data_IF_739988084851
#
_entry.id   IF_739988084851
#
_cell.length_a   1.000
_cell.length_b   1.000
_cell.length_c   1.000
_cell.angle_alpha   90.00
_cell.angle_beta   90.00
_cell.angle_gamma   90.00
#
_symmetry.space_group_name_H-M   'P 1'
#
loop_
_entity.id
_entity.type
_entity.pdbx_description
1 polymer ?
#
# COMPACT_ATOMS: atom_id res chain seq x y z
N UNK A 1 -13.04 9.48 -66.08
CA UNK A 1 -11.89 7.94 -66.51
C UNK A 1 -11.45 8.66 -66.88
N UNK A 2 -9.95 9.77 -67.09
CA UNK A 2 -9.25 9.74 -65.78
C UNK A 2 -8.48 11.12 -66.09
N UNK A 3 -7.97 11.99 -65.78
CA UNK A 3 -7.79 13.19 -65.94
C UNK A 3 -6.27 13.55 -64.93
N UNK A 4 -5.25 12.73 -65.26
CA UNK A 4 -3.88 13.37 -64.57
C UNK A 4 -3.69 14.68 -63.86
N UNK A 5 -3.33 15.10 -62.52
CA UNK A 5 -2.36 16.16 -62.04
C UNK A 5 -2.09 15.76 -60.67
N UNK A 6 -0.83 15.63 -60.59
CA UNK A 6 0.26 15.86 -59.64
C UNK A 6 0.78 17.40 -59.36
N UNK A 7 0.73 17.87 -58.06
CA UNK A 7 0.92 19.26 -57.77
C UNK A 7 0.72 20.38 -58.48
N UNK A 8 0.21 21.40 -57.58
CA UNK A 8 0.78 22.57 -57.15
C UNK A 8 -0.33 23.83 -56.65
N UNK A 9 -0.98 23.76 -55.34
CA UNK A 9 -0.96 24.96 -54.27
C UNK A 9 -2.65 26.00 -55.04
N UNK A 10 -3.35 25.96 -54.55
CA UNK A 10 -3.49 27.26 -54.05
C UNK A 10 -4.11 27.24 -52.32
N UNK A 11 -3.62 28.81 -51.19
CA UNK A 11 -3.69 28.63 -49.78
C UNK A 11 -5.37 28.85 -49.48
N UNK A 12 -5.58 28.47 -48.33
CA UNK A 12 -6.59 28.56 -47.33
C UNK A 12 -5.31 29.06 -45.62
N UNK A 13 -4.19 29.88 -45.97
CA UNK A 13 -3.36 29.88 -44.59
C UNK A 13 -5.00 31.07 -43.23
N UNK A 14 -6.07 30.44 -43.06
CA UNK A 14 -5.69 31.27 -41.90
C UNK A 14 -4.73 30.84 -40.82
N UNK A 15 -3.81 31.73 -40.66
CA UNK A 15 -3.17 32.24 -39.51
C UNK A 15 -4.28 32.17 -38.33
N UNK A 16 -4.64 31.50 -37.55
CA UNK A 16 -4.89 31.32 -36.19
C UNK A 16 -3.56 31.03 -35.55
N UNK A 17 -2.62 32.11 -35.15
CA UNK A 17 -1.41 31.72 -34.29
C UNK A 17 -2.05 31.90 -33.02
N UNK A 18 -2.76 31.06 -32.60
CA UNK A 18 -2.64 30.75 -30.92
C UNK A 18 -1.52 30.35 -30.91
N UNK A 19 -0.93 31.84 -30.07
CA UNK A 19 0.24 31.89 -29.09
C UNK A 19 -0.34 30.31 -27.85
N UNK A 20 -0.09 28.91 -28.34
CA UNK A 20 -0.13 28.19 -27.84
C UNK A 20 1.23 28.59 -26.90
N UNK A 21 1.07 28.58 -25.27
CA UNK A 21 2.41 28.65 -24.23
C UNK A 21 2.53 27.49 -24.51
N UNK A 22 3.93 27.26 -25.03
CA UNK A 22 4.52 26.07 -25.32
C UNK A 22 4.40 25.75 -23.37
N UNK A 23 3.70 25.64 -23.06
CA UNK A 23 3.24 23.92 -21.43
C UNK A 23 4.20 23.17 -21.66
N UNK A 24 5.68 23.48 -21.52
CA UNK A 24 6.25 22.62 -20.67
C UNK A 24 6.00 21.64 -19.71
N UNK A 25 4.52 21.27 -20.26
CA UNK A 25 4.00 19.94 -19.65
C UNK A 25 5.23 18.81 -19.41
N UNK A 26 6.22 18.42 -18.38
CA UNK A 26 6.70 17.19 -18.57
C UNK A 26 5.34 16.14 -18.94
N UNK A 27 5.58 15.67 -19.96
CA UNK A 27 4.82 14.26 -20.58
C UNK A 27 4.97 13.35 -19.59
N UNK A 28 5.32 13.59 -18.68
CA UNK A 28 5.45 12.35 -17.54
C UNK A 28 4.31 11.55 -17.27
N UNK A 29 3.66 10.33 -17.86
CA UNK A 29 3.00 9.18 -17.20
C UNK A 29 3.22 8.64 -16.45
N UNK A 30 2.45 9.33 -14.86
CA UNK A 30 2.85 8.46 -13.75
C UNK A 30 2.76 7.43 -13.62
N UNK A 31 3.75 6.59 -13.05
CA UNK A 31 3.58 5.33 -13.02
C UNK A 31 3.03 5.03 -11.72
N UNK A 32 1.39 4.52 -11.46
CA UNK A 32 1.09 3.89 -10.47
C UNK A 32 1.20 2.20 -10.19
N UNK A 33 1.00 2.16 -8.80
CA UNK A 33 1.06 0.75 -8.69
C UNK A 33 -0.27 0.28 -7.81
N UNK A 34 -0.65 -0.67 -7.66
CA UNK A 34 -1.60 -1.12 -6.34
C UNK A 34 -1.05 -2.17 -6.18
N UNK A 35 -1.83 -2.41 -4.70
CA UNK A 35 -1.14 -4.03 -4.44
C UNK A 35 -2.39 -4.20 -3.39
N UNK A 36 -2.41 -5.91 -3.51
CA UNK A 36 -3.77 -6.41 -2.77
C UNK A 36 -2.60 -7.04 -1.80
N UNK A 37 -2.75 -6.81 -0.74
CA UNK A 37 -1.88 -7.76 0.90
C UNK A 37 -2.96 -8.09 1.46
N UNK A 38 -2.64 -9.85 1.61
CA UNK A 38 -3.50 -10.97 3.00
C UNK A 38 -2.41 -10.70 3.87
N UNK A 39 -3.56 -9.49 4.88
CA UNK A 39 -3.34 -9.99 6.00
C UNK A 39 -4.19 -10.50 6.98
N UNK A 40 -4.60 -11.56 6.53
CA UNK A 40 -5.67 -12.51 7.31
C UNK A 40 -4.85 -13.47 8.30
N UNK A 41 -4.85 -13.75 9.00
CA UNK A 41 -4.08 -15.07 10.57
C UNK A 41 -3.25 -15.90 8.77
N UNK A 42 -2.00 -16.35 9.43
CA UNK A 42 -1.54 -17.50 8.55
C UNK A 42 -1.80 -18.36 8.80
N UNK A 43 -2.56 -18.95 9.66
CA UNK A 43 -3.20 -20.61 9.70
C UNK A 43 -4.93 -20.18 9.47
N UNK A 44 -4.98 -19.23 8.57
CA UNK A 44 -6.77 -19.31 7.78
C UNK A 44 -5.84 -19.65 6.01
N UNK A 45 -7.66 -20.20 5.42
CA UNK A 45 -7.40 -20.31 4.06
C UNK A 45 -6.60 -19.11 3.09
N UNK A 46 -5.96 -19.50 2.11
CA UNK A 46 -6.14 -18.68 1.21
C UNK A 46 -7.15 -17.80 0.53
N UNK A 47 -6.17 -16.48 0.67
CA UNK A 47 -7.68 -15.23 0.09
C UNK A 47 -7.37 -15.88 -1.20
N UNK A 48 -7.94 -16.12 -2.17
CA UNK A 48 -8.84 -15.95 -3.58
C UNK A 48 -8.77 -14.50 -4.03
N UNK A 49 -8.19 -13.80 -5.04
CA UNK A 49 -8.87 -12.31 -5.29
C UNK A 49 -9.03 -12.90 -7.30
N UNK A 50 -9.66 -11.68 -7.90
CA UNK A 50 -10.19 -11.84 -8.90
C UNK A 50 -9.73 -10.12 -9.52
N UNK A 51 -9.00 -9.59 -9.98
CA UNK A 51 -8.84 -8.10 -10.22
C UNK A 51 -9.12 -7.53 -11.45
N UNK A 52 -9.51 -6.29 -12.02
CA UNK A 52 -10.18 -6.47 -13.26
C UNK A 52 -10.21 -4.60 -13.86
N UNK A 53 -10.38 -4.20 -14.81
CA UNK A 53 -10.35 -2.79 -15.10
C UNK A 53 -11.54 -2.96 -16.68
N UNK A 54 -11.86 -1.86 -17.47
CA UNK A 54 -12.52 -2.13 -18.30
C UNK A 54 -12.43 -2.88 -19.31
N UNK A 55 -10.45 -2.49 -19.58
CA UNK A 55 -9.94 -3.00 -20.64
C UNK A 55 -8.91 -3.62 -20.36
N UNK A 56 -8.42 -4.34 -19.16
CA UNK A 56 -7.93 -5.48 -19.03
C UNK A 56 -8.28 -6.11 -17.65
N UNK A 57 -8.18 -7.42 -17.66
CA UNK A 57 -8.33 -8.68 -16.76
C UNK A 57 -7.12 -9.58 -16.10
N UNK A 58 -6.96 -8.78 -14.79
CA UNK A 58 -6.47 -9.10 -14.23
C UNK A 58 -5.50 -11.10 -13.57
N UNK A 59 -6.77 -10.96 -13.84
CA UNK A 59 -6.97 -12.63 -13.39
C UNK A 59 -7.30 -13.09 -11.96
N UNK A 60 -7.39 -14.32 -11.53
CA UNK A 60 -7.29 -15.03 -10.14
C UNK A 60 -6.49 -15.17 -9.86
N UNK A 61 -6.12 -14.90 -8.47
CA UNK A 61 -4.85 -14.88 -7.49
C UNK A 61 -5.07 -15.47 -6.62
N UNK A 62 -4.29 -16.98 -6.23
CA UNK A 62 -4.83 -17.25 -4.52
C UNK A 62 -3.51 -16.95 -3.37
N UNK A 63 -3.65 -16.28 -2.72
CA UNK A 63 -2.96 -15.47 -1.70
C UNK A 63 -2.88 -16.14 0.21
N UNK A 64 -1.51 -16.70 0.27
CA UNK A 64 -1.24 -17.53 1.30
C UNK A 64 -1.06 -15.99 1.96
N UNK A 65 -1.21 -16.35 3.91
CA UNK A 65 -1.04 -15.14 4.40
C UNK A 65 0.56 -15.16 3.95
N UNK A 66 0.28 -13.08 3.94
CA UNK A 66 1.43 -12.07 4.21
C UNK A 66 1.92 -12.08 2.52
N UNK A 67 1.38 -12.81 2.14
CA UNK A 67 1.41 -12.39 0.24
C UNK A 67 0.74 -11.38 -0.33
N UNK A 68 1.09 -10.81 -1.14
CA UNK A 68 0.18 -9.64 -1.95
C UNK A 68 0.68 -10.10 -3.16
N UNK A 69 -0.53 -9.56 -4.28
CA UNK A 69 -0.21 -9.12 -5.14
C UNK A 69 -0.09 -7.38 -5.92
N UNK A 70 0.51 -7.92 -6.87
CA UNK A 70 0.89 -6.16 -7.33
C UNK A 70 0.23 -6.28 -9.02
N UNK A 71 0.24 -5.09 -9.27
CA UNK A 71 0.59 -4.67 -10.74
C UNK A 71 1.21 -2.85 -10.72
N UNK A 72 1.47 -3.10 -11.73
CA UNK A 72 1.83 -1.36 -12.32
C UNK A 72 1.05 -0.60 -13.67
N UNK A 73 0.80 0.32 -13.82
CA UNK A 73 0.22 0.83 -14.86
C UNK A 73 0.55 2.47 -15.05
N UNK A 74 0.77 2.73 -16.54
CA UNK A 74 1.05 4.64 -16.62
C UNK A 74 -0.48 4.94 -16.36
N UNK A 75 -0.60 6.00 -16.13
CA UNK A 75 -1.92 6.76 -15.85
C UNK A 75 -1.52 8.14 -16.65
N UNK A 76 -2.02 8.31 -17.99
CA UNK A 76 -1.95 9.68 -18.58
C UNK A 76 -2.83 10.53 -17.79
N UNK A 77 -2.50 11.46 -17.43
CA UNK A 77 -3.16 13.09 -17.18
C UNK A 77 -4.10 13.45 -18.26
N UNK A 78 -3.24 13.38 -18.97
CA UNK A 78 -3.78 14.50 -20.49
C UNK A 78 -5.22 13.97 -21.16
N UNK A 79 -5.27 12.10 -21.04
CA UNK A 79 -6.73 11.52 -21.65
C UNK A 79 -7.72 11.35 -21.19
N UNK A 80 -7.81 12.18 -19.70
CA UNK A 80 -9.47 12.22 -18.91
C UNK A 80 -9.79 10.87 -18.85
N UNK A 81 -8.90 9.69 -19.39
CA UNK A 81 -9.51 8.46 -19.02
C UNK A 81 -9.69 8.45 -17.57
N UNK A 82 -10.84 7.90 -17.21
CA UNK A 82 -11.04 6.86 -15.71
C UNK A 82 -10.39 5.70 -15.59
N UNK A 83 -9.10 5.58 -15.35
CA UNK A 83 -8.87 4.35 -15.12
C UNK A 83 -9.33 3.58 -13.73
N UNK A 84 -9.69 2.45 -13.82
CA UNK A 84 -10.68 1.68 -12.76
C UNK A 84 -10.10 0.82 -12.70
N UNK A 85 -9.99 0.19 -11.41
CA UNK A 85 -9.71 -1.35 -11.07
C UNK A 85 -10.71 -1.24 -10.19
N UNK A 86 -11.68 -2.87 -10.58
CA UNK A 86 -11.85 -3.44 -9.40
C UNK A 86 -11.35 -4.75 -8.47
N UNK A 87 -11.74 -5.18 -7.80
CA UNK A 87 -11.00 -6.32 -7.03
C UNK A 87 -12.68 -7.25 -6.32
N UNK A 88 -12.84 -8.55 -6.61
CA UNK A 88 -13.07 -9.56 -6.17
C UNK A 88 -12.75 -10.03 -5.05
N UNK A 89 -13.05 -10.32 -3.54
CA UNK A 89 -12.18 -11.17 -2.72
C UNK A 89 -13.21 -12.38 -2.25
N UNK A 90 -12.58 -13.44 -1.98
CA UNK A 90 -12.97 -14.98 -1.68
C UNK A 90 -12.47 -15.15 -0.26
N UNK A 91 -12.84 -15.47 0.73
CA UNK A 91 -12.02 -15.86 1.99
C UNK A 91 -13.18 -16.48 2.81
N UNK A 92 -12.69 -18.17 3.56
CA UNK A 92 -13.49 -18.61 4.16
C UNK A 92 -14.84 -18.62 3.95
N UNK A 93 -15.54 -18.93 2.73
CA UNK A 93 -17.00 -18.69 2.69
C UNK A 93 -17.47 -17.66 2.30
N UNK A 94 -16.66 -16.20 2.77
CA UNK A 94 -17.43 -14.76 2.41
C UNK A 94 -16.62 -14.23 0.81
N UNK A 95 -17.45 -13.91 0.51
CA UNK A 95 -16.97 -12.84 -0.66
C UNK A 95 -17.60 -10.93 -0.18
N UNK A 96 -16.69 -10.23 -1.01
CA UNK A 96 -16.75 -8.94 -1.30
C UNK A 96 -16.03 -8.45 -2.63
N UNK A 97 -16.91 -7.24 -2.91
CA UNK A 97 -15.98 -6.54 -3.52
C UNK A 97 -15.36 -5.09 -3.92
N UNK A 98 -14.74 -4.74 -4.12
CA UNK A 98 -14.38 -3.24 -4.34
C UNK A 98 -13.55 -2.72 -5.25
N UNK A 99 -13.70 -1.12 -5.44
CA UNK A 99 -13.09 -0.46 -6.09
C UNK A 99 -11.55 -0.44 -5.80
N UNK A 100 -10.72 -0.70 -6.18
CA UNK A 100 -9.41 -0.61 -5.78
C UNK A 100 -8.60 0.32 -6.30
N UNK A 101 -9.02 1.04 -7.17
CA UNK A 101 -8.41 2.63 -8.02
C UNK A 101 -9.34 2.93 -8.89
N UNK A 102 -9.31 3.92 -8.67
CA UNK A 102 -10.45 4.75 -9.61
C UNK A 102 -10.33 6.61 -9.58
N UNK A 103 -9.15 6.76 -8.74
CA UNK A 103 -8.60 8.51 -8.07
C UNK A 103 -7.00 8.85 -8.74
N UNK A 104 -6.56 9.48 -9.46
CA UNK A 104 -4.85 9.35 -9.09
C UNK A 104 -4.05 10.33 -8.52
N UNK A 105 -5.23 11.42 -7.85
CA UNK A 105 -4.56 12.08 -6.82
C UNK A 105 -4.23 10.97 -5.28
N UNK A 106 -5.69 10.16 -4.82
CA UNK A 106 -5.75 9.59 -3.58
C UNK A 106 -6.18 8.06 -3.67
N UNK A 107 -5.70 7.47 -4.74
CA UNK A 107 -6.18 6.16 -5.30
C UNK A 107 -7.53 5.90 -5.21
N UNK A 108 -8.86 6.18 -4.28
CA UNK A 108 -9.83 6.59 -4.30
C UNK A 108 -10.41 7.93 -4.03
N UNK A 109 -11.48 7.80 -4.72
CA UNK A 109 -11.88 9.48 -5.00
C UNK A 109 -12.77 9.66 -3.23
N UNK A 110 -12.30 10.89 -2.84
CA UNK A 110 -12.55 11.63 -1.71
C UNK A 110 -12.19 10.05 -0.51
N UNK A 111 -10.92 9.71 -0.76
CA UNK A 111 -10.41 9.06 0.12
C UNK A 111 -9.46 10.24 1.02
N UNK A 112 -9.11 9.75 2.72
CA UNK A 112 -8.52 10.45 3.25
C UNK A 112 -7.24 10.50 3.40
N UNK A 113 -6.27 9.41 2.63
CA UNK A 113 -5.17 8.82 1.98
C UNK A 113 -4.81 10.20 1.48
N UNK A 114 -3.30 10.86 1.96
CA UNK A 114 -2.72 12.30 1.03
C UNK A 114 -1.88 11.46 -0.69
N UNK A 115 -2.15 12.62 -1.51
CA UNK A 115 -1.68 11.93 -2.78
C UNK A 115 -0.67 11.19 -2.90
N UNK A 116 -0.92 9.89 -3.64
CA UNK A 116 0.03 8.89 -3.83
C UNK A 116 -0.13 8.31 -5.10
N UNK A 117 1.22 7.50 -5.78
CA UNK A 117 1.18 6.86 -6.65
C UNK A 117 0.91 5.24 -6.62
N UNK A 118 1.18 4.96 -5.00
CA UNK A 118 1.56 3.41 -4.30
C UNK A 118 -0.42 3.26 -3.70
N UNK A 119 -1.05 2.53 -4.38
CA UNK A 119 -2.57 2.45 -3.76
C UNK A 119 -2.48 1.08 -3.20
N UNK A 120 -2.12 1.02 -1.85
CA UNK A 120 -2.45 -0.38 -0.77
C UNK A 120 -3.97 -0.64 -0.24
N UNK A 121 -4.28 -1.91 -0.67
CA UNK A 121 -5.03 -2.36 0.13
C UNK A 121 -4.89 -3.89 0.76
N UNK A 122 -5.03 -3.53 2.48
CA UNK A 122 -4.99 -4.78 3.56
C UNK A 122 -6.18 -5.61 3.56
N UNK A 123 -6.21 -6.56 3.10
CA UNK A 123 -7.25 -7.24 3.71
C UNK A 123 -6.71 -7.86 5.26
N UNK A 124 -7.94 -7.95 6.48
CA UNK A 124 -7.92 -8.27 7.46
C UNK A 124 -8.54 -8.82 7.98
N UNK A 125 -8.77 -9.72 9.56
CA UNK A 125 -10.20 -10.25 10.27
C UNK A 125 -10.58 -8.73 10.95
N UNK A 126 -11.69 -8.33 11.09
CA UNK A 126 -12.36 -8.02 12.38
C UNK A 126 -11.47 -8.37 13.80
N UNK A 127 -10.84 -7.25 14.65
CA UNK A 127 -10.95 -7.75 15.81
C UNK A 127 -12.27 -7.93 16.54
N UNK A 128 -13.39 -9.02 16.44
CA UNK A 128 -14.31 -9.73 17.03
C UNK A 128 -13.95 -10.74 18.09
N UNK A 129 -13.46 -10.14 19.03
CA UNK A 129 -13.55 -11.26 20.11
C UNK A 129 -12.49 -11.03 21.27
N UNK A 130 -12.07 -11.43 22.69
CA UNK A 130 -11.79 -11.48 23.85
C UNK A 130 -10.00 -11.36 23.26
N UNK A 131 -9.59 -10.70 23.20
CA UNK A 131 -8.32 -9.64 22.59
C UNK A 131 -7.48 -10.70 23.21
N UNK A 132 -7.55 -10.67 24.49
CA UNK A 132 -6.32 -11.98 25.22
C UNK A 132 -6.30 -13.00 24.88
N UNK A 133 -6.69 -13.70 23.57
CA UNK A 133 -6.36 -15.23 22.62
C UNK A 133 -6.08 -14.88 21.26
N UNK A 134 -5.88 -13.88 20.86
CA UNK A 134 -5.34 -13.26 19.34
C UNK A 134 -3.93 -13.81 19.07
N UNK A 135 -3.92 -14.02 17.43
CA UNK A 135 -2.74 -14.19 17.02
C UNK A 135 -2.38 -12.72 16.67
N UNK A 136 -1.26 -11.90 16.77
CA UNK A 136 -0.76 -10.73 16.76
C UNK A 136 -0.04 -10.14 15.68
N UNK A 137 -0.32 -9.94 14.66
CA UNK A 137 0.34 -9.73 13.16
C UNK A 137 1.35 -8.28 13.47
N UNK A 138 2.36 -7.81 13.18
CA UNK A 138 2.80 -6.44 13.01
C UNK A 138 3.93 -6.48 11.69
N UNK A 139 3.32 -5.26 11.05
CA UNK A 139 3.94 -5.27 9.50
C UNK A 139 4.71 -4.21 9.33
N UNK A 140 6.09 -4.06 8.93
CA UNK A 140 6.62 -2.67 8.64
C UNK A 140 6.39 -2.98 6.87
N UNK A 141 5.95 -1.21 6.56
CA UNK A 141 6.01 -1.51 5.66
C UNK A 141 6.74 -0.03 4.91
N UNK A 142 7.28 -0.67 3.88
CA UNK A 142 8.68 0.57 3.41
C UNK A 142 7.77 1.65 2.59
N UNK A 143 7.32 2.44 2.78
CA UNK A 143 6.75 3.75 2.14
C UNK A 143 7.51 4.80 1.40
N UNK A 144 8.75 4.52 1.20
CA UNK A 144 9.99 5.33 1.17
C UNK A 144 9.74 5.78 -0.54
N UNK A 145 10.01 6.53 -1.34
CA UNK A 145 10.80 6.97 -2.78
C UNK A 145 11.31 5.42 -2.92
N UNK A 146 10.82 4.92 -4.37
CA UNK A 146 11.86 3.81 -4.94
C UNK A 146 13.42 4.66 -5.46
N UNK A 147 13.50 5.62 -5.34
CA UNK A 147 14.89 6.09 -5.62
C UNK A 147 15.79 5.97 -4.54
N UNK A 148 14.85 6.13 -3.41
CA UNK A 148 15.64 6.71 -2.03
C UNK A 148 16.52 5.17 -1.23
N UNK A 149 17.56 5.22 -0.87
CA UNK A 149 18.20 4.36 0.06
C UNK A 149 17.06 3.30 0.64
N UNK A 150 17.61 2.03 0.09
CA UNK A 150 16.86 1.28 0.86
C UNK A 150 16.98 0.76 2.68
N UNK A 151 15.33 0.77 2.82
CA UNK A 151 15.24 0.66 4.74
C UNK A 151 15.29 -0.48 4.89
N UNK A 152 16.45 -0.62 6.03
CA UNK A 152 17.23 -1.62 6.90
C UNK A 152 16.10 -1.25 7.75
N UNK A 153 15.38 -3.15 8.75
CA UNK A 153 14.73 -3.14 10.10
C UNK A 153 15.44 -4.26 10.30
N UNK A 154 15.50 -4.13 11.83
CA UNK A 154 15.90 -5.13 12.76
C UNK A 154 14.89 -5.20 14.11
N UNK A 155 14.75 -6.13 14.28
CA UNK A 155 12.97 -6.22 15.27
C UNK A 155 13.52 -7.38 16.82
N UNK A 156 13.72 -7.30 17.47
CA UNK A 156 13.93 -8.34 18.64
C UNK A 156 13.19 -8.15 19.35
N UNK A 157 12.95 -9.20 20.53
CA UNK A 157 12.09 -8.86 21.79
C UNK A 157 12.91 -9.77 23.05
N UNK A 158 12.83 -9.45 24.13
CA UNK A 158 13.29 -9.75 24.90
C UNK A 158 13.05 -11.66 25.42
N UNK A 159 12.15 -12.00 24.79
CA UNK A 159 12.09 -13.80 24.77
C UNK A 159 12.98 -14.43 23.39
N UNK A 160 12.24 -13.41 22.27
CA UNK A 160 12.38 -13.84 20.88
C UNK A 160 13.34 -12.99 19.65
N UNK A 161 14.58 -13.07 19.27
CA UNK A 161 14.95 -12.38 18.50
C UNK A 161 14.43 -12.68 16.94
N UNK A 162 13.94 -11.58 16.37
CA UNK A 162 13.17 -12.17 15.36
C UNK A 162 14.57 -11.34 14.01
N UNK A 163 14.44 -12.06 12.93
CA UNK A 163 15.41 -11.57 11.99
C UNK A 163 15.71 -10.47 11.68
N UNK A 164 17.06 -10.18 11.65
CA UNK A 164 16.94 -8.98 10.26
C UNK A 164 16.47 -8.88 8.90
N UNK A 165 15.63 -8.03 8.94
CA UNK A 165 15.21 -7.96 7.11
C UNK A 165 15.78 -6.53 6.67
N UNK A 166 15.62 -6.25 5.24
CA UNK A 166 16.21 -5.67 4.67
C UNK A 166 14.83 -5.30 3.48
N UNK A 167 13.67 -5.12 3.81
CA UNK A 167 12.61 -5.11 2.45
C UNK A 167 12.95 -4.79 1.69
N UNK A 168 12.53 -5.09 0.37
CA UNK A 168 12.35 -3.84 -0.70
C UNK A 168 11.15 -2.93 -0.83
N UNK A 169 11.79 -2.02 -1.40
CA UNK A 169 10.06 -0.39 -1.53
C UNK A 169 9.26 -0.89 -1.87
N UNK A 170 8.11 -1.18 -1.20
CA UNK A 170 6.51 -1.67 -1.75
C UNK A 170 6.73 -2.49 -1.00
N UNK A 171 7.33 -3.76 -0.54
CA UNK A 171 7.17 -4.89 0.59
C UNK A 171 7.25 -4.75 2.01
N UNK A 172 6.41 -5.93 2.19
CA UNK A 172 5.92 -5.40 3.74
C UNK A 172 7.06 -6.42 4.85
N UNK A 173 7.86 -6.57 5.34
CA UNK A 173 8.43 -6.90 6.46
C UNK A 173 7.23 -7.22 7.62
N UNK A 174 6.65 -8.46 7.52
CA UNK A 174 5.72 -8.85 8.41
C UNK A 174 5.87 -10.41 9.28
N UNK A 175 5.67 -10.59 10.78
CA UNK A 175 5.29 -11.41 11.17
C UNK A 175 4.18 -11.58 12.23
N UNK A 176 4.06 -12.85 12.32
CA UNK A 176 3.19 -13.13 13.70
C UNK A 176 3.31 -13.22 14.54
N UNK A 177 2.69 -13.32 15.85
CA UNK A 177 2.94 -14.45 17.10
C UNK A 177 1.47 -14.80 18.19
N UNK A 178 1.88 -15.43 18.59
CA UNK A 178 0.57 -15.83 19.84
C UNK A 178 0.95 -15.65 21.20
N UNK A 179 0.16 -15.19 21.76
CA UNK A 179 0.00 -14.37 22.78
C UNK A 179 0.34 -15.91 24.00
N UNK A 180 1.19 -16.17 25.06
CA UNK A 180 1.08 -17.30 25.98
C UNK A 180 0.71 -16.48 27.37
N UNK A 181 -0.43 -17.06 27.56
CA UNK A 181 -1.17 -16.55 29.10
C UNK A 181 -0.14 -16.96 30.18
N UNK A 182 0.31 -17.86 30.09
CA UNK A 182 1.16 -18.52 31.63
C UNK A 182 2.22 -17.90 32.04
N UNK A 183 3.07 -17.26 31.19
CA UNK A 183 4.33 -16.51 31.61
C UNK A 183 3.01 -14.92 31.74
N UNK A 184 3.36 -14.55 32.74
CA UNK A 184 2.93 -13.15 32.95
C UNK A 184 3.64 -11.99 32.10
N UNK A 185 4.44 -12.23 31.30
CA UNK A 185 5.53 -11.59 30.49
C UNK A 185 4.57 -10.45 29.22
N UNK A 186 4.74 -9.41 29.73
CA UNK A 186 4.20 -8.68 28.53
C UNK A 186 5.51 -8.36 26.99
N UNK A 187 4.87 -9.32 26.16
CA UNK A 187 5.62 -9.39 24.90
C UNK A 187 5.84 -8.06 24.75
N UNK A 188 6.96 -7.44 23.98
CA UNK A 188 7.56 -6.33 23.56
C UNK A 188 8.28 -6.63 22.43
N UNK A 189 8.15 -5.44 21.20
CA UNK A 189 9.02 -6.42 20.25
C UNK A 189 9.44 -4.61 20.05
N UNK A 190 10.62 -4.29 19.74
CA UNK A 190 11.59 -3.33 19.08
C UNK A 190 11.99 -3.39 18.15
N UNK A 191 12.10 -2.56 16.95
CA UNK A 191 12.70 -2.17 15.65
C UNK A 191 13.71 -1.19 16.09
N UNK A 192 14.64 -1.18 15.07
CA UNK A 192 15.77 -0.40 14.40
C UNK A 192 15.76 0.08 13.25
N UNK A 193 15.24 0.85 12.68
CA UNK A 193 15.20 1.48 11.09
C UNK A 193 16.37 2.12 10.79
N UNK A 194 16.76 2.14 9.96
CA UNK A 194 17.84 2.59 8.89
C UNK A 194 17.39 3.27 7.61
N UNK A 195 17.67 4.52 7.41
CA UNK A 195 17.31 5.00 6.32
C UNK A 195 18.64 5.71 6.05
N UNK A 196 18.88 5.88 5.13
CA UNK A 196 20.24 6.58 4.88
C UNK A 196 21.22 6.97 6.38
N UNK A 197 21.35 8.25 6.44
CA UNK A 197 21.94 8.93 7.77
C UNK A 197 20.85 8.67 8.91
N UNK A 198 19.48 8.23 8.72
CA UNK A 198 19.11 8.77 9.60
C UNK A 198 18.42 7.13 10.17
N UNK A 199 17.88 7.45 11.80
CA UNK A 199 17.78 6.14 12.47
C UNK A 199 16.83 6.16 13.96
N UNK A 200 16.08 4.78 13.67
CA UNK A 200 15.25 4.86 15.10
C UNK A 200 14.88 4.14 15.55
N UNK A 201 14.72 3.77 16.35
CA UNK A 201 14.75 2.51 17.90
C UNK A 201 13.17 3.24 18.65
N UNK A 202 12.30 1.76 18.70
CA UNK A 202 10.97 1.90 19.47
C UNK A 202 10.54 1.02 19.54
N UNK A 203 9.32 0.79 20.54
CA UNK A 203 8.63 -0.40 20.65
C UNK A 203 7.74 -0.21 19.34
N UNK A 204 7.68 -1.25 18.48
CA UNK A 204 6.19 -1.65 17.43
C UNK A 204 5.39 -2.46 17.82
N UNK A 205 5.98 -2.90 19.15
CA UNK A 205 4.03 -3.69 19.87
C UNK A 205 4.62 -3.67 21.17
N UNK A 206 3.89 -3.46 22.13
CA UNK A 206 4.09 -3.20 23.58
C UNK A 206 2.59 -3.72 24.66
N UNK A 207 1.42 -3.45 23.25
CA UNK A 207 0.04 -3.75 24.22
C UNK A 207 -1.04 -4.71 23.37
N UNK A 208 -1.47 -5.36 23.95
CA UNK A 208 -2.21 -6.31 22.97
C UNK A 208 -3.94 -5.69 23.00
N UNK A 209 -4.12 -4.85 22.88
CA UNK A 209 -5.52 -4.23 22.29
C UNK A 209 -5.03 -3.26 21.44
N UNK A 210 -4.25 -2.48 21.41
CA UNK A 210 -3.82 -1.39 20.23
C UNK A 210 -2.62 -1.08 19.29
N UNK A 211 -2.24 -2.54 19.94
CA UNK A 211 -0.11 -2.75 19.54
C UNK A 211 0.39 -1.58 20.32
N UNK A 212 0.06 -0.66 20.59
CA UNK A 212 1.14 0.41 21.72
C UNK A 212 -0.13 1.08 22.68
N UNK A 213 0.20 0.95 23.82
CA UNK A 213 -0.49 1.28 24.74
C UNK A 213 -1.35 2.88 24.83
N UNK A 214 -0.05 3.90 24.42
CA UNK A 214 0.00 5.33 24.13
C UNK A 214 -0.77 5.35 22.89
N UNK A 215 -0.91 4.75 21.57
CA UNK A 215 -1.36 5.30 20.34
C UNK A 215 -3.16 5.19 20.73
N UNK A 216 -3.58 6.37 20.07
CA UNK A 216 -4.54 7.04 19.84
C UNK A 216 -5.80 5.70 18.71
N UNK A 217 -5.34 4.15 18.94
CA UNK A 217 -6.01 3.44 18.16
C UNK A 217 -7.56 2.70 18.67
N UNK A 218 -7.73 2.10 17.51
CA UNK A 218 -9.08 1.48 17.86
C UNK A 218 -8.48 0.02 18.00
N UNK A 219 -8.78 -0.99 19.21
CA UNK A 219 -8.80 -2.58 19.12
C UNK A 219 -8.31 -2.97 18.02
N UNK A 220 -6.83 -4.04 17.37
CA UNK A 220 -6.35 -4.59 16.58
C UNK A 220 -5.34 -5.46 17.07
N UNK A 221 -5.95 -6.65 15.97
CA UNK A 221 -4.62 -7.69 16.15
C UNK A 221 -3.48 -7.26 14.88
N UNK A 222 -3.45 -6.35 14.09
CA UNK A 222 -3.13 -6.36 12.95
C UNK A 222 -2.03 -5.02 13.23
N UNK A 223 -0.78 -4.64 13.39
CA UNK A 223 -0.27 -3.71 14.00
C UNK A 223 0.89 -2.63 12.64
N UNK A 224 0.50 -2.14 11.69
CA UNK A 224 0.67 -1.81 10.55
C UNK A 224 1.57 -0.52 10.82
N UNK A 225 2.48 -0.41 10.80
CA UNK A 225 3.78 0.64 10.63
C UNK A 225 4.23 0.40 9.39
N UNK A 226 4.37 2.29 8.92
CA UNK A 226 4.63 2.57 7.39
C UNK A 226 5.64 3.82 7.74
N UNK A 227 6.70 3.56 7.16
CA UNK A 227 7.79 4.86 6.97
C UNK A 227 7.48 5.61 5.97
N UNK A 228 7.49 6.79 6.22
CA UNK A 228 7.63 8.04 5.33
C UNK A 228 8.72 8.77 4.85
N UNK A 229 9.16 9.97 4.43
CA UNK A 229 10.40 10.63 4.60
C UNK A 229 10.26 11.88 5.71
N UNK A 230 9.21 11.77 5.88
CA UNK A 230 9.09 12.98 7.23
C UNK A 230 9.12 12.32 8.92
N UNK A 231 8.42 10.87 8.96
CA UNK A 231 8.50 10.00 10.01
C UNK A 231 8.33 8.45 9.55
N UNK A 232 7.58 7.77 11.13
CA UNK A 232 7.07 6.70 10.96
C UNK A 232 5.63 6.83 11.47
N UNK A 233 4.60 6.15 11.13
CA UNK A 233 3.59 5.96 11.06
C UNK A 233 2.77 4.49 12.31
N UNK A 234 1.92 4.75 12.41
CA UNK A 234 1.22 3.29 12.77
C UNK A 234 -0.25 3.86 12.43
N UNK A 235 -0.42 2.90 11.57
CA UNK A 235 -1.76 2.88 10.74
C UNK A 235 -3.16 2.36 11.54
N UNK A 236 -4.69 2.72 11.50
CA UNK A 236 -5.84 2.15 12.16
C UNK A 236 -6.22 1.47 11.14
N UNK A 237 -7.01 0.62 11.33
CA UNK A 237 -8.01 -0.52 10.50
C UNK A 237 -8.96 0.44 9.61
N UNK A 238 -8.82 1.86 9.81
CA UNK A 238 -9.82 2.55 8.38
C UNK A 238 -8.50 2.78 7.63
N UNK A 239 -7.18 2.44 7.69
CA UNK A 239 -6.17 2.97 6.87
C UNK A 239 -5.72 4.48 7.14
N UNK A 240 -5.92 5.19 8.30
CA UNK A 240 -5.51 6.16 8.61
C UNK A 240 -4.14 5.88 9.66
N UNK A 241 -3.31 6.77 9.26
CA UNK A 241 -2.01 6.84 9.81
C UNK A 241 -1.64 8.05 10.60
N UNK A 242 -1.31 7.39 11.66
CA UNK A 242 -1.01 8.33 13.20
C UNK A 242 0.51 8.12 13.48
N UNK A 243 1.12 9.98 13.10
CA UNK A 243 2.94 9.80 12.96
C UNK A 243 2.93 9.61 14.37
N UNK A 244 3.67 8.62 15.10
CA UNK A 244 4.19 8.07 15.73
C UNK A 244 5.53 8.66 16.13
N UNK A 245 6.82 8.77 15.42
CA UNK A 245 7.73 9.92 15.54
C UNK A 245 8.70 10.03 14.31
N UNK A 246 8.81 11.13 14.25
CA UNK A 246 10.26 11.76 13.49
C UNK A 246 11.16 10.66 13.13
N UNK A 247 11.82 10.81 12.01
CA UNK A 247 13.21 10.11 12.03
C UNK A 247 14.61 10.78 13.23
#
# INVERSE_FOLDING_TARGET
MDYFQFKTILMLCIFFFFCFPQANGDHRADKYTVVIYNALPFDSPKLTIHCHSADDDLGYHDLAAYENFSWSFKFNKWLWARTRFGCEFWWSGKNKSFVVFNDFDHCILYSPIPTTNYCQWTTQEDAKGNHHWGKYTVSIYDGLPSDAPKLRVHCYSGDDDIEFHVPSTYENFTWSFKFNQWLWARTKFICHFWWGKKNKAFEVFNDYDVCIYTAPLPKTFFCQWTTQEDGIYLTNRDGIGYRYTEW
#
